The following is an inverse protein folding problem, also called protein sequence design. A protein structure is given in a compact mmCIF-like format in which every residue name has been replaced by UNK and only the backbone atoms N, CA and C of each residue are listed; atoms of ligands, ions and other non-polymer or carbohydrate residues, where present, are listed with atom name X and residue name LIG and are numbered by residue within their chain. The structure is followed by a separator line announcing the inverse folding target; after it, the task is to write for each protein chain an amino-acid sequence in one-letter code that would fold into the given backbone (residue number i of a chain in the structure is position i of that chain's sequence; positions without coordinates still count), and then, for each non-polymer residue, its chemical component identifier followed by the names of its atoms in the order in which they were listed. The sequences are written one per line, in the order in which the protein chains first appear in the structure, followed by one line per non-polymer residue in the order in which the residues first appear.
data_IF_426747793228
#
_entry.id   IF_426747793228
#
_cell.length_a   1.000
_cell.length_b   1.000
_cell.length_c   1.000
_cell.angle_alpha   90.00
_cell.angle_beta   90.00
_cell.angle_gamma   90.00
#
_symmetry.space_group_name_H-M   'P 1'
#
loop_
_entity.id
_entity.type
_entity.pdbx_description
1 polymer ?
#
# COMPACT_ATOMS: atom_id res chain seq x y z
N UNK A 1 10.53 10.71 -11.22
CA UNK A 1 9.00 11.06 -10.58
C UNK A 1 9.19 11.87 -9.15
N UNK A 2 9.82 12.77 -8.76
CA UNK A 2 10.18 13.39 -7.47
C UNK A 2 9.07 13.80 -7.38
N UNK A 3 7.83 13.61 -6.77
CA UNK A 3 6.58 14.14 -5.96
C UNK A 3 7.05 13.88 -4.58
N UNK A 4 7.05 15.45 -4.17
CA UNK A 4 7.78 16.01 -2.61
C UNK A 4 6.44 15.26 -1.69
N UNK A 5 5.45 14.85 -2.25
CA UNK A 5 4.21 14.46 -1.66
C UNK A 5 3.34 12.92 -1.65
N UNK A 6 2.69 12.81 -0.55
CA UNK A 6 2.02 11.53 -0.67
C UNK A 6 0.29 11.66 -1.00
N UNK A 7 -0.10 10.92 -1.76
CA UNK A 7 -1.67 10.96 -1.93
C UNK A 7 -2.53 9.55 -1.64
N UNK A 8 -2.81 10.79 -0.16
CA UNK A 8 -3.87 9.96 0.93
C UNK A 8 -4.85 9.90 0.12
N UNK A 9 -6.29 8.80 0.46
CA UNK A 9 -7.14 8.77 0.30
C UNK A 9 -7.86 9.38 0.95
N UNK A 10 -8.81 9.96 0.93
CA UNK A 10 -10.09 10.90 1.45
C UNK A 10 -10.52 9.64 2.94
N UNK A 11 -10.27 9.42 3.89
CA UNK A 11 -10.76 8.67 4.99
C UNK A 11 -12.20 9.68 5.57
N UNK A 12 -13.04 10.34 5.14
CA UNK A 12 -14.39 10.71 5.57
C UNK A 12 -15.18 10.11 5.89
N UNK A 13 -16.14 10.17 6.53
CA UNK A 13 -17.07 9.18 7.24
C UNK A 13 -18.59 8.73 5.95
N UNK A 14 -17.88 9.47 5.00
CA UNK A 14 -18.70 9.12 3.47
C UNK A 14 -17.98 8.56 2.35
N UNK A 15 -18.41 7.80 1.34
CA UNK A 15 -17.78 7.77 0.12
C UNK A 15 -17.00 8.90 -0.32
N UNK A 16 -15.67 9.18 -0.20
CA UNK A 16 -15.16 10.31 -0.75
C UNK A 16 -14.21 9.55 -1.98
N UNK A 17 -14.06 9.81 -3.08
CA UNK A 17 -13.03 9.64 -4.18
C UNK A 17 -11.97 10.12 -4.05
N UNK A 18 -11.69 11.60 -3.65
CA UNK A 18 -10.97 12.21 -3.56
C UNK A 18 -9.25 11.69 -3.02
N UNK A 19 -8.70 12.01 -3.75
CA UNK A 19 -7.01 12.22 -3.21
C UNK A 19 -6.70 13.29 -3.02
N UNK A 20 -5.53 13.51 -1.61
CA UNK A 20 -5.28 14.53 -1.03
C UNK A 20 -3.90 14.45 -1.18
N UNK A 21 -3.18 15.32 -1.53
CA UNK A 21 -1.64 15.91 -2.06
C UNK A 21 -1.50 15.94 -0.61
N UNK A 22 -0.27 15.05 0.34
CA UNK A 22 -0.22 16.10 1.74
C UNK A 22 1.80 15.73 1.50
N UNK A 23 2.48 17.21 1.24
CA UNK A 23 3.91 17.44 1.50
C UNK A 23 4.25 16.07 2.36
N UNK A 24 5.56 15.69 2.29
CA UNK A 24 6.55 15.28 3.07
C UNK A 24 6.57 15.62 4.52
N UNK A 25 6.74 17.27 4.25
CA UNK A 25 6.86 17.96 5.83
C UNK A 25 5.29 18.88 6.66
N UNK A 26 5.03 17.99 5.64
CA UNK A 26 3.19 18.85 6.79
C UNK A 26 3.56 18.10 7.99
N UNK A 27 3.44 19.36 9.10
CA UNK A 27 3.19 19.06 10.33
C UNK A 27 2.20 19.00 10.79
N UNK A 28 0.63 19.27 10.41
CA UNK A 28 -0.70 18.58 10.47
C UNK A 28 -1.23 16.88 10.33
N UNK A 29 -1.59 16.75 11.27
CA UNK A 29 -2.10 15.19 11.41
C UNK A 29 -3.86 14.95 10.96
N UNK A 30 -4.73 16.37 10.42
CA UNK A 30 -5.84 16.80 10.05
C UNK A 30 -5.80 17.39 9.18
N UNK A 31 -5.65 16.91 7.61
CA UNK A 31 -5.56 17.50 6.35
C UNK A 31 -7.33 17.63 6.08
N UNK A 32 -7.46 18.68 5.65
CA UNK A 32 -8.77 19.39 5.23
C UNK A 32 -9.16 18.79 3.31
N UNK A 33 -10.08 17.82 3.42
CA UNK A 33 -10.35 17.60 1.76
C UNK A 33 -11.06 18.73 1.03
N UNK A 34 -10.48 18.93 -0.10
CA UNK A 34 -11.27 20.05 -0.96
C UNK A 34 -12.17 19.79 -1.71
N UNK A 35 -12.36 18.32 -1.63
CA UNK A 35 -14.18 18.06 -2.35
C UNK A 35 -15.05 18.00 -1.46
N UNK A 36 -15.12 16.61 -0.32
CA UNK A 36 -16.03 17.36 0.67
C UNK A 36 -15.64 17.73 1.89
N UNK A 37 -14.76 18.62 2.07
CA UNK A 37 -14.44 19.73 2.98
C UNK A 37 -14.52 18.97 4.13
N UNK A 38 -15.07 17.69 4.69
CA UNK A 38 -14.18 16.51 5.82
C UNK A 38 -12.97 16.48 6.18
N UNK A 39 -12.40 16.54 7.52
CA UNK A 39 -10.66 16.54 7.70
C UNK A 39 -10.54 14.45 7.43
N UNK A 40 -8.87 14.42 6.91
CA UNK A 40 -8.40 13.38 6.90
C UNK A 40 -7.40 12.79 7.75
N UNK A 41 -7.75 11.93 8.41
CA UNK A 41 -6.29 11.81 9.45
C UNK A 41 -5.54 10.95 9.01
N UNK A 42 -4.31 11.83 8.38
CA UNK A 42 -2.95 11.10 7.84
C UNK A 42 -2.16 10.48 8.82
N UNK A 43 -2.32 10.80 9.93
CA UNK A 43 -1.47 9.64 11.11
C UNK A 43 -2.49 8.45 11.12
N UNK A 44 -3.33 8.14 10.83
CA UNK A 44 -3.80 6.92 11.09
C UNK A 44 -3.46 5.60 9.74
N UNK A 45 -3.01 7.16 8.54
CA UNK A 45 -2.86 5.86 7.41
C UNK A 45 -0.88 5.91 7.52
N UNK A 46 -0.25 7.07 7.96
CA UNK A 46 1.15 6.57 8.03
C UNK A 46 1.15 5.51 9.26
N UNK A 47 0.85 5.58 9.96
CA UNK A 47 0.77 3.99 11.30
C UNK A 47 0.75 2.43 10.53
N UNK A 48 -0.33 2.84 9.73
CA UNK A 48 -0.93 1.41 8.73
C UNK A 48 -0.25 1.25 7.68
N UNK A 49 0.80 2.17 7.24
CA UNK A 49 1.52 2.04 6.16
C UNK A 49 3.11 1.53 6.77
N UNK A 50 3.44 1.80 8.42
CA UNK A 50 4.51 1.20 8.75
C UNK A 50 4.65 -0.12 9.29
N UNK A 51 3.66 -0.50 9.53
CA UNK A 51 3.21 -1.81 9.85
C UNK A 51 3.40 -3.03 8.30
N UNK A 52 3.24 -2.29 7.55
CA UNK A 52 3.47 -3.31 6.17
C UNK A 52 5.02 -2.98 5.76
N UNK A 53 6.03 -2.84 6.12
CA UNK A 53 7.42 -2.89 6.18
C UNK A 53 7.66 -4.25 6.34
N UNK A 54 7.38 -4.40 7.82
CA UNK A 54 7.38 -5.77 8.45
C UNK A 54 6.37 -7.18 7.78
N UNK A 55 5.51 -6.46 7.08
CA UNK A 55 4.44 -7.52 6.61
C UNK A 55 5.38 -7.97 4.64
N UNK A 56 5.72 -6.86 4.50
CA UNK A 56 6.63 -6.98 3.07
C UNK A 56 7.70 -7.96 3.38
N UNK A 57 8.38 -7.53 4.31
CA UNK A 57 9.64 -8.55 4.60
C UNK A 57 9.37 -10.19 4.64
N UNK A 58 8.54 -10.15 5.72
CA UNK A 58 8.03 -11.28 5.41
C UNK A 58 7.41 -12.08 4.06
N UNK A 59 6.80 -11.51 3.67
CA UNK A 59 6.17 -11.89 2.35
C UNK A 59 7.71 -12.14 1.46
N UNK A 60 8.72 -11.69 1.64
CA UNK A 60 10.05 -11.75 0.57
C UNK A 60 10.83 -12.92 1.24
N UNK A 61 10.82 -13.19 2.92
CA UNK A 61 11.82 -14.29 2.94
C UNK A 61 10.57 -15.85 2.48
N UNK A 62 8.97 -15.46 2.93
CA UNK A 62 8.64 -16.55 2.69
C UNK A 62 8.71 -16.80 0.73
N UNK A 63 9.15 -15.90 0.04
CA UNK A 63 9.83 -16.20 -1.45
C UNK A 63 11.19 -16.53 -1.36
N UNK A 64 12.01 -16.59 -0.75
CA UNK A 64 13.17 -16.70 -0.77
C UNK A 64 13.29 -18.61 -0.19
N UNK A 65 12.47 -18.78 0.91
CA UNK A 65 12.23 -20.17 0.87
C UNK A 65 11.00 -21.06 0.17
N UNK A 66 10.91 -20.52 -1.05
CA UNK A 66 10.12 -21.27 -2.09
C UNK A 66 8.93 -21.34 -1.46
N UNK A 67 8.17 -20.67 -0.52
CA UNK A 67 6.60 -20.77 0.30
C UNK A 67 5.53 -19.90 -0.35
N UNK A 68 5.43 -19.64 -2.17
CA UNK A 68 4.86 -18.68 -2.77
C UNK A 68 3.63 -18.73 -2.29
N UNK A 69 3.07 -19.71 -1.83
CA UNK A 69 1.64 -19.56 -1.49
C UNK A 69 1.46 -18.26 -0.20
N UNK A 70 2.27 -18.69 0.68
CA UNK A 70 2.01 -17.69 1.65
C UNK A 70 2.62 -16.28 1.71
N UNK A 71 3.23 -16.28 0.39
CA UNK A 71 3.99 -15.14 0.29
C UNK A 71 2.88 -13.98 -0.60
N UNK A 72 2.25 -15.07 -1.71
CA UNK A 72 0.57 -14.41 -2.66
C UNK A 72 -0.27 -13.84 -1.12
N UNK A 73 -0.67 -14.09 -0.43
CA UNK A 73 -1.57 -14.37 0.65
C UNK A 73 -0.95 -12.72 1.43
N UNK A 74 0.19 -12.92 1.58
CA UNK A 74 0.91 -11.65 2.68
C UNK A 74 0.82 -10.30 1.88
N UNK A 75 1.57 -10.32 0.03
CA UNK A 75 1.43 -9.21 -1.01
C UNK A 75 0.13 -8.95 -1.26
N UNK A 76 -1.23 -9.77 -1.04
CA UNK A 76 -2.09 -9.62 -1.42
C UNK A 76 -3.03 -8.58 0.02
N UNK A 77 -2.59 -8.98 1.08
CA UNK A 77 -3.07 -8.35 2.45
C UNK A 77 -2.50 -7.18 2.25
N UNK A 78 -1.50 -6.43 2.23
CA UNK A 78 -0.18 -5.07 2.15
C UNK A 78 -1.11 -4.67 0.86
N UNK A 79 -1.16 -4.59 -0.48
CA UNK A 79 -2.13 -4.45 -1.21
C UNK A 79 -3.04 -3.51 -0.89
N UNK A 80 -3.80 -4.47 0.19
CA UNK A 80 -5.36 -4.50 0.64
C UNK A 80 -5.05 -2.81 1.25
N UNK A 81 -4.12 -3.25 2.60
CA UNK A 81 -3.63 -1.90 3.45
C UNK A 81 -3.50 -0.64 2.66
N UNK A 82 -2.54 -1.00 1.54
CA UNK A 82 -2.54 0.06 0.62
C UNK A 82 -3.45 1.09 0.00
N UNK A 83 -4.24 0.23 -0.64
CA UNK A 83 -5.52 0.55 -1.47
C UNK A 83 -6.18 1.14 0.20
N UNK A 84 -6.24 0.63 0.68
CA UNK A 84 -7.21 1.79 1.82
C UNK A 84 -6.45 3.00 2.33
N UNK A 85 -5.66 3.31 1.97
CA UNK A 85 -4.51 4.25 2.55
C UNK A 85 -3.91 5.57 1.42
N UNK A 86 -3.36 4.86 0.67
CA UNK A 86 -2.76 6.03 -0.33
C UNK A 86 -3.32 5.41 -1.81
N UNK A 87 -3.42 6.60 -2.57
CA UNK A 87 -3.26 6.35 -4.01
C UNK A 87 -2.05 6.41 -5.13
N UNK A 88 -1.79 5.13 -5.33
CA UNK A 88 -0.80 4.78 -6.33
C UNK A 88 -0.51 6.29 -7.70
N UNK A 89 0.87 6.40 -8.10
CA UNK A 89 1.96 5.38 -8.10
C UNK A 89 2.74 5.96 -6.30
N UNK A 90 3.29 4.54 -5.83
CA UNK A 90 4.69 4.86 -5.46
C UNK A 90 5.30 3.69 -5.22
N UNK A 91 6.84 4.00 -4.84
CA UNK A 91 7.22 2.60 -4.64
C UNK A 91 7.44 1.17 -4.53
N UNK A 92 6.87 1.27 -2.95
CA UNK A 92 6.23 0.23 -2.45
C UNK A 92 5.08 -0.55 -2.55
N UNK A 93 4.17 0.37 -3.62
CA UNK A 93 3.11 -0.49 -3.99
C UNK A 93 3.38 -1.08 -5.19
N UNK A 94 4.20 -0.76 -6.14
CA UNK A 94 4.89 -1.49 -7.12
C UNK A 94 5.89 -2.56 -6.79
N UNK A 95 6.89 -2.52 -5.91
CA UNK A 95 7.37 -3.72 -5.14
C UNK A 95 6.30 -4.77 -4.85
N UNK A 96 5.68 -4.26 -4.15
CA UNK A 96 4.35 -5.29 -3.95
C UNK A 96 4.10 -6.24 -4.99
N UNK A 97 3.02 -5.52 -5.54
CA UNK A 97 2.51 -5.86 -7.33
C UNK A 97 3.67 -6.81 -7.92
N UNK A 98 5.11 -5.98 -8.36
CA UNK A 98 5.98 -7.08 -8.83
C UNK A 98 6.68 -8.49 -8.19
N UNK A 99 6.49 -8.66 -6.80
CA UNK A 99 6.87 -9.67 -6.12
C UNK A 99 5.36 -10.45 -5.98
N UNK A 100 4.37 -9.82 -5.92
CA UNK A 100 3.73 -10.70 -5.98
C UNK A 100 3.16 -11.66 -7.42
N UNK A 101 3.34 -10.83 -8.41
CA UNK A 101 3.25 -10.88 -10.08
C UNK A 101 4.42 -12.58 -10.22
N UNK A 102 5.53 -12.15 -9.35
CA UNK A 102 6.38 -13.27 -9.61
C UNK A 102 6.38 -14.50 -8.72
N UNK A 103 5.62 -14.64 -7.31
CA UNK A 103 5.14 -15.40 -6.54
C UNK A 103 4.59 -16.09 -7.20
N UNK A 104 3.15 -16.12 -7.80
CA UNK A 104 2.22 -16.18 -8.38
C UNK A 104 2.53 -16.97 -9.78
N UNK A 105 3.90 -16.49 -11.04
CA UNK A 105 4.07 -17.17 -12.21
C UNK A 105 4.87 -18.32 -11.52
N UNK A 106 6.17 -18.54 -10.26
CA UNK A 106 6.54 -19.40 -9.59
C UNK A 106 5.56 -20.90 -9.50
N UNK A 107 4.58 -20.04 -8.82
CA UNK A 107 3.34 -21.34 -8.86
C UNK A 107 2.57 -21.64 -9.35
N UNK A 108 2.59 -20.77 -11.28
CA UNK A 108 2.17 -21.48 -12.22
C UNK A 108 3.27 -21.86 -13.26
N UNK A 109 4.29 -22.59 -12.59
CA UNK A 109 5.83 -23.26 -13.13
C UNK A 109 5.58 -24.45 -12.84
N UNK A 110 4.58 -24.69 -11.88
CA UNK A 110 4.66 -26.07 -11.56
C UNK A 110 3.39 -27.77 -12.12
N UNK A 111 2.55 -26.68 -13.14
CA UNK A 111 1.82 -27.34 -14.32
C UNK A 111 2.18 -27.99 -15.30
N UNK A 112 3.55 -27.99 -15.71
CA UNK A 112 4.24 -28.74 -16.56
C UNK A 112 5.04 -29.56 -16.34
N UNK A 113 5.06 -30.45 -15.77
CA UNK A 113 5.57 -31.60 -14.97
C UNK A 113 5.26 -32.88 -15.14
#
# INVERSE_FOLDING_TARGET
MTENYMRFKCDSDHPCPNVIPVPYDCQEFMVKCGLCNQYTNILKGLKSLQDTDMMYKLGRGAMEEGKYGEAIKKFIEMLKLYDSTLAPPYKSYYDCVQDLRRSMLAMGNYSIV
#
